data_IF_248226074761
#
_entry.id   IF_248226074761
#
_cell.length_a   1.000
_cell.length_b   1.000
_cell.length_c   1.000
_cell.angle_alpha   90.00
_cell.angle_beta   90.00
_cell.angle_gamma   90.00
#
_symmetry.space_group_name_H-M   'P 1'
#
loop_
_entity.id
_entity.type
_entity.pdbx_description
1 polymer ?
#
# COMPACT_ATOMS: atom_id res chain seq x y z
N UNK A 1 6.33 4.48 17.48
CA UNK A 1 5.13 4.69 16.88
C UNK A 1 4.98 3.63 15.25
N UNK A 2 4.29 3.11 15.05
CA UNK A 2 3.96 2.50 13.61
C UNK A 2 3.53 3.73 12.70
N UNK A 3 4.45 4.10 11.59
CA UNK A 3 3.94 4.74 10.23
C UNK A 3 3.31 4.51 9.50
N UNK A 4 1.60 4.29 9.07
CA UNK A 4 0.89 3.74 8.46
C UNK A 4 0.63 4.89 7.30
N UNK A 5 -0.13 4.17 6.23
CA UNK A 5 -0.97 5.00 5.09
C UNK A 5 -2.34 3.80 4.97
N UNK A 6 -2.91 4.48 4.37
CA UNK A 6 -4.40 3.60 4.18
C UNK A 6 -4.97 4.22 2.82
N UNK A 7 -5.11 3.06 2.06
CA UNK A 7 -5.71 3.72 0.41
C UNK A 7 -7.60 3.35 0.71
N UNK A 8 -8.15 3.51 -0.64
CA UNK A 8 -9.19 3.30 -0.90
C UNK A 8 -9.60 1.53 -0.72
N UNK A 9 -11.12 1.30 -0.47
CA UNK A 9 -11.63 0.07 -0.73
C UNK A 9 -11.47 -0.30 -2.61
N UNK A 10 -11.04 -1.13 -2.55
CA UNK A 10 -10.25 -1.16 -4.22
C UNK A 10 -11.85 -2.00 -4.64
N UNK A 11 -12.39 -1.76 -5.88
CA UNK A 11 -13.37 -2.62 -6.73
C UNK A 11 -13.19 -3.57 -7.32
N UNK A 12 -13.65 -4.78 -6.78
CA UNK A 12 -13.66 -5.90 -7.56
C UNK A 12 -14.23 -5.78 -9.32
N UNK A 13 -13.02 -5.83 -10.20
CA UNK A 13 -12.50 -5.80 -11.61
C UNK A 13 -11.97 -6.88 -12.21
N UNK A 14 -12.38 -7.31 -13.56
CA UNK A 14 -12.02 -8.08 -13.92
C UNK A 14 -10.35 -7.31 -14.50
N UNK A 15 -10.06 -5.91 -14.52
CA UNK A 15 -9.25 -5.25 -14.80
C UNK A 15 -8.28 -5.29 -13.30
N UNK A 16 -6.81 -5.67 -14.01
CA UNK A 16 -6.01 -5.59 -12.64
C UNK A 16 -5.69 -4.02 -12.22
N UNK A 17 -5.70 -4.08 -11.05
CA UNK A 17 -5.81 -3.07 -10.44
C UNK A 17 -3.68 -2.58 -9.76
N UNK A 18 -3.03 -1.89 -10.18
CA UNK A 18 -1.22 -1.78 -9.91
C UNK A 18 -1.60 -1.04 -8.41
N UNK A 19 -0.87 -1.33 -7.12
CA UNK A 19 -0.54 -0.85 -6.14
C UNK A 19 0.72 -1.16 -5.84
N UNK A 20 1.67 0.22 -5.52
CA UNK A 20 2.56 0.67 -5.16
C UNK A 20 2.62 1.50 -3.89
N UNK A 21 3.59 0.74 -2.79
CA UNK A 21 4.08 1.34 -1.60
C UNK A 21 5.45 1.41 -1.90
N UNK A 22 5.99 2.48 -1.77
CA UNK A 22 7.18 3.14 -1.61
C UNK A 22 7.81 3.93 -0.06
N UNK A 23 9.26 3.89 0.30
CA UNK A 23 9.57 5.07 1.13
C UNK A 23 10.71 5.23 1.00
N UNK A 24 11.42 6.51 0.88
CA UNK A 24 12.50 7.48 0.88
C UNK A 24 12.48 8.00 1.97
N UNK A 25 14.02 8.67 2.72
CA UNK A 25 14.32 9.22 3.43
C UNK A 25 13.81 10.95 3.24
N UNK A 26 14.18 11.10 1.84
CA UNK A 26 13.47 12.38 1.24
C UNK A 26 12.10 12.71 0.95
N UNK A 27 11.27 11.54 0.59
CA UNK A 27 9.94 11.93 0.14
C UNK A 27 8.90 11.13 0.68
N UNK A 28 9.08 10.67 2.23
CA UNK A 28 8.37 9.62 3.02
C UNK A 28 7.25 8.29 2.52
N UNK A 29 6.71 8.47 3.42
CA UNK A 29 5.75 6.95 3.10
C UNK A 29 4.62 7.77 1.93
N UNK A 30 4.84 6.46 0.38
CA UNK A 30 3.63 6.75 -0.60
C UNK A 30 3.16 5.68 -0.75
N UNK A 31 1.56 5.76 -1.12
CA UNK A 31 0.78 4.53 -1.90
C UNK A 31 0.21 5.38 -2.90
N UNK A 32 0.32 4.18 -4.31
CA UNK A 32 -0.27 4.22 -4.96
C UNK A 32 -1.58 3.41 -5.19
N UNK A 33 -2.43 3.48 -6.47
CA UNK A 33 -3.49 2.93 -7.06
C UNK A 33 -3.30 3.44 -8.12
N UNK A 34 -2.82 2.40 -9.37
CA UNK A 34 -3.08 2.89 -10.79
C UNK A 34 -2.37 4.14 -11.09
N UNK A 35 -0.98 4.23 -10.94
CA UNK A 35 -0.05 5.21 -10.67
C UNK A 35 -0.80 7.12 -10.35
N UNK A 36 -1.64 6.64 -9.06
CA UNK A 36 -2.17 8.17 -8.38
C UNK A 36 -2.21 7.65 -7.04
N UNK A 37 -1.42 8.55 -6.51
CA UNK A 37 -1.43 9.35 -4.80
C UNK A 37 -2.41 9.02 -4.44
N UNK A 38 -2.92 7.80 -3.55
CA UNK A 38 -4.21 7.80 -2.68
C UNK A 38 -3.97 8.44 -1.34
N UNK A 39 -2.43 7.89 -0.98
CA UNK A 39 -2.25 8.54 0.53
C UNK A 39 -0.95 8.55 0.99
N UNK A 40 -0.32 9.35 1.66
CA UNK A 40 1.01 9.80 2.07
C UNK A 40 1.32 10.06 3.58
N UNK A 41 2.48 10.39 3.73
CA UNK A 41 3.05 10.46 5.40
C UNK A 41 4.58 11.08 5.00
N UNK A 42 4.47 12.33 5.39
CA UNK A 42 6.07 13.17 5.62
C UNK A 42 7.30 12.30 6.09
N UNK A 43 8.47 12.10 5.87
CA UNK A 43 9.31 12.12 6.52
C UNK A 43 9.58 12.61 8.36
N UNK A 44 8.85 13.52 8.58
CA UNK A 44 8.89 14.20 9.63
C UNK A 44 8.58 13.24 10.92
N UNK A 45 7.32 12.53 10.37
CA UNK A 45 6.15 12.13 11.18
C UNK A 45 7.47 10.58 11.72
N UNK A 46 7.97 9.82 10.69
CA UNK A 46 8.78 8.60 10.70
C UNK A 46 10.22 8.25 10.07
N UNK A 47 11.63 8.75 11.06
CA UNK A 47 12.81 7.89 9.75
C UNK A 47 12.45 6.67 9.98
N UNK A 48 12.32 6.15 8.89
CA UNK A 48 12.34 4.85 8.52
C UNK A 48 13.93 4.89 8.62
N UNK A 49 14.11 3.35 8.93
CA UNK A 49 15.62 2.56 9.01
C UNK A 49 15.52 1.84 8.13
N UNK A 50 16.43 1.81 7.01
CA UNK A 50 16.74 1.07 6.07
C UNK A 50 16.84 -0.84 6.40
N UNK A 51 16.50 -1.15 7.83
CA UNK A 51 16.37 -1.94 8.36
C UNK A 51 14.66 -2.74 8.94
N UNK A 52 14.48 -1.65 9.11
CA UNK A 52 12.65 -2.51 9.19
C UNK A 52 11.91 -2.37 8.13
N UNK A 53 11.43 -3.49 7.90
CA UNK A 53 10.23 -3.74 6.67
C UNK A 53 9.28 -3.33 6.22
N UNK A 54 9.18 -3.11 5.01
CA UNK A 54 7.80 -2.38 4.56
C UNK A 54 6.95 -3.34 4.71
N UNK A 55 5.70 -2.96 4.87
CA UNK A 55 4.28 -4.21 4.67
C UNK A 55 3.27 -3.58 4.55
N UNK A 56 2.77 -4.45 2.96
CA UNK A 56 1.83 -4.05 2.48
C UNK A 56 1.24 -5.05 2.59
N UNK A 57 -0.15 -4.44 3.62
CA UNK A 57 -1.39 -5.82 3.68
C UNK A 57 -2.50 -5.60 2.77
N UNK A 58 -3.23 -6.20 1.83
CA UNK A 58 -3.91 -6.54 0.82
C UNK A 58 -5.21 -7.87 1.51
N UNK A 59 -6.43 -7.28 1.26
CA UNK A 59 -7.47 -8.42 1.26
C UNK A 59 -7.81 -8.31 2.72
N UNK A 60 -7.20 -7.78 3.88
CA UNK A 60 -7.37 -7.92 5.18
C UNK A 60 -8.95 -7.43 5.71
N UNK A 61 -9.78 -7.75 6.42
CA UNK A 61 -11.24 -7.39 6.83
C UNK A 61 -10.44 -6.65 8.42
N UNK A 62 -9.51 -5.63 8.45
CA UNK A 62 -9.21 -5.41 9.32
C UNK A 62 -10.06 -4.92 10.57
N UNK A 63 -11.60 -4.81 10.50
CA UNK A 63 -12.96 -4.77 10.98
C UNK A 63 -14.11 -5.76 11.36
N UNK A 64 -13.50 -6.83 11.11
CA UNK A 64 -14.67 -8.12 11.40
C UNK A 64 -15.63 -8.37 10.95
N UNK A 65 -15.41 -7.87 9.37
CA UNK A 65 -16.83 -7.73 8.14
C UNK A 65 -16.50 -9.15 7.83
N UNK A 66 -18.15 -9.63 7.90
CA UNK A 66 -18.74 -10.80 7.87
C UNK A 66 -18.23 -11.29 6.28
N UNK A 67 -18.08 -10.58 5.15
CA UNK A 67 -17.55 -11.16 3.88
C UNK A 67 -15.80 -9.87 3.67
N UNK A 68 -15.40 -10.70 3.17
CA UNK A 68 -13.87 -10.09 2.84
C UNK A 68 -13.88 -9.69 1.70
N UNK A 69 -13.90 -9.10 0.77
CA UNK A 69 -13.23 -8.71 -0.43
C UNK A 69 -12.04 -9.52 -0.88
N UNK A 70 -12.88 -10.65 -1.84
CA UNK A 70 -11.54 -11.99 -2.56
C UNK A 70 -11.08 -11.60 -3.70
N UNK A 71 -9.98 -12.44 -4.27
CA UNK A 71 -9.10 -11.54 -5.75
C UNK A 71 -8.10 -12.33 -5.70
N UNK A 72 -6.95 -12.35 -6.63
CA UNK A 72 -6.35 -12.77 -7.26
C UNK A 72 -4.83 -12.23 -6.91
N UNK A 73 -3.79 -11.58 -6.23
CA UNK A 73 -2.47 -11.02 -6.02
C UNK A 73 -1.83 -12.27 -7.68
N UNK A 74 -1.57 -11.32 -8.35
CA UNK A 74 -0.74 -11.98 -9.39
C UNK A 74 0.96 -11.86 -8.99
N UNK A 75 2.12 -12.37 -9.83
CA UNK A 75 3.56 -12.40 -9.13
C UNK A 75 3.57 -11.21 -9.64
N UNK A 76 4.52 -10.60 -8.37
CA UNK A 76 5.01 -9.38 -7.90
C UNK A 76 6.12 -9.37 -8.73
N UNK A 77 6.23 -8.71 -10.27
CA UNK A 77 6.96 -8.16 -11.17
C UNK A 77 8.00 -6.75 -10.90
N UNK A 78 9.31 -7.03 -10.46
CA UNK A 78 9.72 -5.68 -10.33
C UNK A 78 8.42 -4.21 -11.38
N UNK A 79 8.42 -3.16 -10.89
CA UNK A 79 7.93 -2.43 -11.18
C UNK A 79 9.00 -1.31 -12.32
N UNK A 80 9.07 -1.46 -12.87
CA UNK A 80 10.13 -0.76 -13.87
C UNK A 80 9.38 0.65 -14.20
N UNK A 81 8.80 1.30 -13.44
CA UNK A 81 8.11 2.70 -13.98
C UNK A 81 9.97 3.83 -13.91
#
# INVERSE_FOLDING_TARGET
TVAAVTGPILPLSSTWIEIVQTWSSTNGLKLYVNNTLVSSLAVSTFLGSETTPNYLTLGNCLNGRDACVNGSIDAPGPFTG
#
